data_IF_333436107036
#
_entry.id   IF_333436107036
#
_cell.length_a   1.000
_cell.length_b   1.000
_cell.length_c   1.000
_cell.angle_alpha   90.00
_cell.angle_beta   90.00
_cell.angle_gamma   90.00
#
_symmetry.space_group_name_H-M   'P 1'
#
loop_
_entity.id
_entity.type
_entity.pdbx_description
1 polymer ?
#
# COMPACT_ATOMS: atom_id res chain seq x y z
N UNK A 1 -12.38 -37.71 -25.07
CA UNK A 1 -11.23 -37.10 -24.75
C UNK A 1 -10.05 -37.53 -23.71
N UNK A 2 -9.12 -38.36 -23.62
CA UNK A 2 -8.29 -38.71 -22.89
C UNK A 2 -7.33 -37.55 -22.41
N UNK A 3 -7.23 -36.93 -21.32
CA UNK A 3 -5.96 -36.42 -20.34
C UNK A 3 -6.32 -36.12 -18.74
N UNK A 4 -6.23 -37.59 -18.35
CA UNK A 4 -5.69 -37.31 -17.35
C UNK A 4 -4.50 -36.95 -16.80
N UNK A 5 -4.03 -35.73 -16.80
CA UNK A 5 -2.96 -34.84 -16.81
C UNK A 5 -3.13 -34.51 -15.00
N UNK A 6 -2.62 -35.01 -13.83
CA UNK A 6 -2.42 -35.01 -12.55
C UNK A 6 -2.64 -33.35 -12.24
N UNK A 7 -4.15 -32.96 -12.10
CA UNK A 7 -4.57 -31.71 -11.59
C UNK A 7 -3.75 -31.19 -10.65
N UNK A 8 -2.33 -30.00 -10.68
CA UNK A 8 -1.79 -29.83 -9.66
C UNK A 8 -2.86 -28.84 -8.89
N UNK A 9 -2.77 -28.76 -7.98
CA UNK A 9 -3.63 -27.60 -7.26
C UNK A 9 -3.85 -26.06 -7.90
N UNK A 10 -4.92 -25.58 -8.43
CA UNK A 10 -4.74 -24.08 -8.07
C UNK A 10 -5.02 -23.58 -7.32
N UNK A 11 -4.63 -22.49 -6.86
CA UNK A 11 -4.38 -21.37 -5.65
C UNK A 11 -6.15 -20.72 -5.97
N UNK A 12 -6.95 -20.92 -5.04
CA UNK A 12 -8.38 -20.85 -5.40
C UNK A 12 -9.10 -19.11 -4.72
N UNK A 13 -9.88 -18.98 -5.29
CA UNK A 13 -10.12 -17.46 -4.72
C UNK A 13 -9.75 -17.12 -3.29
N UNK A 14 -10.65 -17.93 -2.41
CA UNK A 14 -10.60 -17.97 -0.96
C UNK A 14 -9.08 -17.98 -0.39
N UNK A 15 -8.34 -18.91 -0.59
CA UNK A 15 -6.98 -19.25 -0.30
C UNK A 15 -6.22 -18.03 -0.62
N UNK A 16 -6.36 -17.36 -1.95
CA UNK A 16 -5.86 -15.87 -2.37
C UNK A 16 -6.38 -15.14 -1.90
N UNK A 17 -7.62 -14.77 -1.27
CA UNK A 17 -8.39 -13.95 -0.26
C UNK A 17 -7.70 -14.16 0.90
N UNK A 18 -7.19 -15.52 1.44
CA UNK A 18 -6.71 -14.86 2.98
C UNK A 18 -5.39 -14.99 3.05
N UNK A 19 -4.32 -15.36 2.28
CA UNK A 19 -2.59 -15.25 1.77
C UNK A 19 -2.94 -13.45 1.67
N UNK A 20 -3.70 -12.82 0.68
CA UNK A 20 -3.75 -11.47 0.31
C UNK A 20 -3.93 -10.87 1.39
N UNK A 21 -5.12 -11.01 2.54
CA UNK A 21 -4.87 -10.54 3.68
C UNK A 21 -4.01 -10.55 4.33
N UNK A 22 -3.44 -11.40 4.37
CA UNK A 22 -2.19 -12.21 5.62
C UNK A 22 -0.71 -11.11 5.23
N UNK A 23 -0.59 -11.23 3.15
CA UNK A 23 0.75 -10.16 3.57
C UNK A 23 0.25 -9.26 3.23
N UNK A 24 -0.86 -8.64 3.15
CA UNK A 24 -1.45 -7.16 2.87
C UNK A 24 -0.05 -6.08 3.18
N UNK A 25 0.12 -6.06 4.29
CA UNK A 25 1.36 -4.94 5.33
C UNK A 25 2.49 -5.58 5.33
N UNK A 26 3.03 -6.58 4.40
CA UNK A 26 4.43 -6.95 4.16
C UNK A 26 5.46 -6.31 3.20
N UNK A 27 6.55 -6.35 3.12
CA UNK A 27 7.05 -5.89 2.46
C UNK A 27 7.18 -7.23 1.34
N UNK A 28 7.16 -6.66 0.49
CA UNK A 28 7.22 -7.83 -1.15
C UNK A 28 8.16 -9.05 -1.06
N UNK A 29 9.22 -9.17 -0.18
CA UNK A 29 9.98 -10.06 0.24
C UNK A 29 9.67 -10.81 1.29
N UNK A 30 8.83 -10.27 1.87
CA UNK A 30 8.30 -11.51 3.12
C UNK A 30 7.13 -11.99 2.87
N UNK A 31 6.33 -11.03 2.20
CA UNK A 31 5.42 -11.40 1.39
C UNK A 31 5.17 -12.87 0.66
N UNK A 32 6.32 -12.61 -0.08
CA UNK A 32 6.56 -13.88 -1.16
C UNK A 32 7.28 -15.24 -0.44
N UNK A 33 8.03 -14.75 0.55
CA UNK A 33 8.32 -16.14 1.19
C UNK A 33 6.88 -16.88 2.25
N UNK A 34 6.91 -16.05 2.22
CA UNK A 34 4.73 -16.34 3.58
C UNK A 34 4.06 -17.65 2.24
N UNK A 35 3.96 -16.66 0.65
CA UNK A 35 3.67 -17.78 0.36
C UNK A 35 4.34 -18.81 -0.41
N UNK A 36 5.53 -18.97 -0.52
CA UNK A 36 5.98 -20.08 -1.14
C UNK A 36 6.26 -20.99 0.23
N UNK A 37 6.24 -20.36 1.55
CA UNK A 37 5.84 -21.84 2.41
C UNK A 37 4.44 -22.35 2.97
N UNK A 38 3.43 -21.31 2.30
CA UNK A 38 2.07 -21.58 2.17
C UNK A 38 2.10 -22.93 0.90
N UNK A 39 2.36 -23.06 -0.17
CA UNK A 39 2.21 -23.60 -1.23
C UNK A 39 3.48 -25.02 -0.99
N UNK A 40 4.16 -24.73 -0.66
CA UNK A 40 5.67 -25.48 -0.47
C UNK A 40 4.62 -27.12 0.21
N UNK A 41 3.23 -26.72 1.13
CA UNK A 41 2.60 -27.87 1.60
C UNK A 41 1.67 -28.33 0.59
N UNK A 42 1.43 -28.18 -0.54
CA UNK A 42 0.53 -29.00 -1.35
C UNK A 42 1.29 -28.69 -2.74
N UNK A 43 0.64 -29.35 -3.68
CA UNK A 43 0.81 -29.49 -5.37
C UNK A 43 0.22 -28.69 -5.85
N UNK A 44 0.75 -27.28 -5.56
CA UNK A 44 0.39 -26.07 -6.26
C UNK A 44 0.55 -26.32 -7.89
N UNK A 45 -0.02 -25.73 -8.72
CA UNK A 45 0.04 -25.08 -10.07
C UNK A 45 0.45 -23.86 -10.12
N UNK A 46 2.16 -24.10 -10.46
CA UNK A 46 2.99 -22.89 -10.02
C UNK A 46 2.46 -21.48 -11.43
N UNK A 47 1.91 -22.27 -12.41
CA UNK A 47 1.91 -20.53 -13.19
C UNK A 47 0.47 -20.10 -12.26
N UNK A 48 -0.13 -20.43 -12.10
CA UNK A 48 -1.54 -20.19 -10.39
C UNK A 48 -0.71 -19.50 -9.38
N UNK A 49 0.57 -20.10 -9.01
CA UNK A 49 1.17 -19.68 -8.09
C UNK A 49 2.11 -17.86 -8.44
N UNK A 50 2.49 -18.02 -9.67
CA UNK A 50 3.06 -16.87 -10.39
C UNK A 50 2.67 -15.48 -10.05
N UNK A 51 1.13 -15.95 -10.82
CA UNK A 51 0.38 -15.24 -10.87
C UNK A 51 -0.09 -14.23 -9.55
N UNK A 52 -0.43 -15.23 -8.84
CA UNK A 52 -0.92 -14.57 -7.46
C UNK A 52 0.44 -13.88 -6.62
N UNK A 53 1.13 -14.23 -6.77
CA UNK A 53 2.94 -13.28 -6.45
C UNK A 53 2.50 -11.83 -7.13
N UNK A 54 2.40 -12.26 -8.49
CA UNK A 54 2.62 -11.25 -9.49
C UNK A 54 1.64 -9.55 -8.58
N UNK A 55 -0.09 -10.68 -8.68
CA UNK A 55 -1.19 -9.58 -8.07
C UNK A 55 -0.42 -8.99 -6.90
N UNK A 56 0.10 -9.92 -5.88
CA UNK A 56 0.61 -9.27 -4.50
C UNK A 56 1.91 -7.84 -4.97
N UNK A 57 2.90 -8.35 -5.92
CA UNK A 57 3.54 -7.26 -6.10
C UNK A 57 3.21 -5.93 -6.17
N UNK A 58 2.33 -6.15 -7.38
CA UNK A 58 1.50 -5.12 -8.03
C UNK A 58 0.93 -3.94 -6.78
N UNK A 59 0.18 -4.85 -5.75
CA UNK A 59 -0.26 -4.25 -4.46
C UNK A 59 0.99 -3.45 -3.77
N UNK A 60 1.69 -4.11 -3.75
CA UNK A 60 3.06 -3.39 -2.71
C UNK A 60 3.25 -2.31 -3.22
N UNK A 61 3.87 -2.33 -4.67
CA UNK A 61 4.06 -0.90 -5.59
C UNK A 61 3.07 -0.04 -5.31
N UNK A 62 1.77 -0.42 -5.53
CA UNK A 62 0.48 0.33 -5.77
C UNK A 62 0.54 1.10 -3.80
N UNK A 63 0.60 0.38 -3.03
CA UNK A 63 1.12 0.81 -1.37
C UNK A 63 2.19 1.83 -1.51
N UNK A 64 3.79 1.43 -1.86
CA UNK A 64 4.34 2.08 -2.11
C UNK A 64 4.44 3.68 -2.56
N UNK A 65 4.20 3.51 -3.73
CA UNK A 65 3.87 4.51 -4.22
C UNK A 65 1.96 5.70 -3.86
N UNK A 66 1.58 5.12 -3.26
CA UNK A 66 0.45 5.68 -2.60
C UNK A 66 0.88 6.29 -1.21
N UNK A 67 2.13 5.73 -0.75
CA UNK A 67 2.92 6.24 0.57
C UNK A 67 3.21 7.64 0.62
N UNK A 68 4.20 7.39 -0.90
CA UNK A 68 5.53 8.73 -1.37
C UNK A 68 4.31 9.60 -1.80
N UNK A 69 3.14 9.71 -2.61
CA UNK A 69 2.02 10.42 -2.89
C UNK A 69 1.09 11.23 -1.31
N UNK A 70 1.06 10.05 -0.55
CA UNK A 70 0.99 11.35 0.83
C UNK A 70 2.05 12.26 1.25
N UNK A 71 3.25 11.63 1.44
CA UNK A 71 3.93 12.37 1.91
C UNK A 71 4.30 13.44 1.00
N UNK A 72 4.57 13.91 -0.25
CA UNK A 72 4.59 15.06 -1.18
C UNK A 72 3.71 15.83 -1.16
N UNK A 73 2.41 15.21 -0.61
CA UNK A 73 1.01 16.29 -0.73
C UNK A 73 0.97 16.83 0.62
N UNK A 74 1.55 16.07 1.48
CA UNK A 74 1.83 16.89 3.26
C UNK A 74 2.38 18.12 2.87
N UNK A 75 3.80 17.53 2.23
CA UNK A 75 5.07 18.79 1.85
C UNK A 75 4.21 20.03 1.25
N UNK A 76 3.23 20.01 0.22
CA UNK A 76 2.87 20.85 -0.44
C UNK A 76 1.96 21.32 0.37
N UNK A 77 0.93 20.84 1.47
CA UNK A 77 0.22 21.46 2.45
C UNK A 77 0.16 22.49 2.98
N UNK A 78 1.73 22.01 3.86
CA UNK A 78 2.56 22.81 4.86
C UNK A 78 3.45 23.80 4.38
N UNK A 79 3.83 23.70 2.77
CA UNK A 79 4.20 24.85 2.11
C UNK A 79 3.02 25.98 1.76
N UNK A 80 1.77 25.39 1.31
CA UNK A 80 0.76 26.65 1.42
C UNK A 80 0.68 27.11 2.57
N UNK A 81 -0.03 26.31 3.59
CA UNK A 81 -0.12 26.78 4.73
C UNK A 81 1.05 27.84 5.73
N UNK A 82 1.68 27.58 5.44
CA UNK A 82 3.22 28.19 5.93
C UNK A 82 2.69 29.74 5.04
N UNK A 83 2.36 29.64 3.83
CA UNK A 83 2.36 30.86 2.79
C UNK A 83 1.30 31.81 3.13
N UNK A 84 -0.19 31.15 3.48
CA UNK A 84 -1.37 31.58 3.99
C UNK A 84 -1.46 32.44 5.40
N UNK A 85 0.00 31.90 6.44
CA UNK A 85 0.40 32.04 7.10
C UNK A 85 0.47 33.20 7.69
N UNK A 86 1.75 33.47 6.89
CA UNK A 86 3.39 34.26 6.34
C UNK A 86 2.49 35.57 5.77
N UNK A 87 1.31 35.52 5.30
CA UNK A 87 0.97 36.51 4.09
C UNK A 87 -0.65 36.47 5.35
N UNK A 88 -0.98 36.31 6.51
CA UNK A 88 -1.96 36.52 7.25
C UNK A 88 -1.66 37.80 7.52
N UNK A 89 -2.67 39.04 7.23
CA UNK A 89 -3.21 40.42 8.05
C UNK A 89 -2.49 40.18 9.52
N UNK A 90 -1.39 40.80 10.10
CA UNK A 90 -1.01 40.55 11.72
C UNK A 90 -2.25 41.52 12.16
N UNK A 91 -2.85 41.68 13.00
CA UNK A 91 -3.84 42.70 14.21
C UNK A 91 -2.45 43.26 14.47
N UNK A 92 -2.72 44.65 14.14
CA UNK A 92 -1.85 45.84 14.73
C UNK A 92 -1.64 45.83 16.05
N UNK A 93 -0.30 45.66 16.63
CA UNK A 93 -0.47 46.05 18.52
C UNK A 93 -0.44 47.59 18.81
N UNK A 94 -1.47 48.17 18.85
CA UNK A 94 -1.20 49.79 19.53
C UNK A 94 -1.21 50.72 18.42
N UNK A 95 -2.47 51.26 18.67
CA UNK A 95 -2.70 52.86 19.51
C UNK A 95 -3.75 53.30 19.62
N UNK A 96 -3.58 53.56 21.01
CA UNK A 96 -5.30 53.83 21.65
C UNK A 96 -4.54 53.73 22.83
N UNK A 97 -4.13 54.36 23.61
CA UNK A 97 -3.94 54.29 24.76
C UNK A 97 -5.10 55.21 25.73
N UNK A 98 -5.46 55.64 26.89
CA UNK A 98 -6.44 56.12 27.42
C UNK A 98 -5.84 57.61 27.61
N UNK A 99 -6.57 58.21 26.74
CA UNK A 99 -6.21 59.72 27.25
C UNK A 99 -7.12 60.43 28.46
N UNK A 100 -5.89 61.16 28.45
CA UNK A 100 -5.93 61.81 30.25
C UNK A 100 -7.38 63.46 29.92
#
# INVERSE_FOLDING_TARGET
>A
MEQQASAKKILDPIERAKLGVKVFNMPYSEAERVIDEYVAKGDYDKASVDFFKDQVATQSHIVEKGSELLATGSEILRVVAGAVVKNWPKPQAGDGGPKA
#
